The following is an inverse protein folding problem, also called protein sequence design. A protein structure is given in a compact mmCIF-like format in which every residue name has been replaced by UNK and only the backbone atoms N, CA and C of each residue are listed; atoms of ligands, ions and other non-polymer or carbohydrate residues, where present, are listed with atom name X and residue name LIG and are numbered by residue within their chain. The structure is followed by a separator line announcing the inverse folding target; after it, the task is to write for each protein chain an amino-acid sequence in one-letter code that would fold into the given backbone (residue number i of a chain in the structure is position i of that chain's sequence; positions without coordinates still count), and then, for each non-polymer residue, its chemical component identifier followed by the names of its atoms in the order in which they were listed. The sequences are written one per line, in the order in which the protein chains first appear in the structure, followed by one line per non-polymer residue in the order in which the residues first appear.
data_IF_716339114932
#
_entry.id   IF_716339114932
#
_cell.length_a   1.000
_cell.length_b   1.000
_cell.length_c   1.000
_cell.angle_alpha   90.00
_cell.angle_beta   90.00
_cell.angle_gamma   90.00
#
_symmetry.space_group_name_H-M   'P 1'
#
loop_
_entity.id
_entity.type
_entity.pdbx_description
1 polymer ?
#
# COMPACT_ATOMS: atom_id res chain seq x y z
N UNK A 1 -42.42 -44.32 -2.64
CA UNK A 1 -41.34 -43.98 -1.57
C UNK A 1 -39.99 -43.60 -2.33
N UNK A 2 -39.44 -44.10 -3.32
CA UNK A 2 -38.44 -43.97 -3.77
C UNK A 2 -37.98 -42.29 -4.33
N UNK A 3 -39.43 -42.00 -4.88
CA UNK A 3 -39.00 -40.24 -5.53
C UNK A 3 -38.83 -39.57 -4.32
N UNK A 4 -39.14 -39.91 -3.22
CA UNK A 4 -38.94 -38.57 -2.13
C UNK A 4 -37.56 -38.56 -1.93
N UNK A 5 -36.52 -39.85 -1.75
CA UNK A 5 -35.15 -39.88 -1.53
C UNK A 5 -34.69 -38.97 -2.65
N UNK A 6 -34.85 -38.79 -3.58
CA UNK A 6 -34.56 -38.19 -4.86
C UNK A 6 -34.69 -36.69 -4.46
N UNK A 7 -35.64 -36.10 -3.59
CA UNK A 7 -35.82 -34.41 -3.14
C UNK A 7 -34.99 -34.45 -2.36
N UNK A 8 -35.09 -35.48 -1.37
CA UNK A 8 -34.17 -35.35 0.16
C UNK A 8 -32.91 -35.17 -0.11
N UNK A 9 -32.13 -35.94 -1.35
CA UNK A 9 -30.62 -36.14 -1.72
C UNK A 9 -30.37 -34.81 -2.47
N UNK A 10 -31.48 -34.67 -3.29
CA UNK A 10 -30.75 -32.95 -4.37
C UNK A 10 -31.46 -31.95 -3.52
N UNK A 11 -31.76 -31.76 -2.29
CA UNK A 11 -31.86 -30.81 -0.60
C UNK A 11 -30.30 -30.70 -0.76
N UNK A 12 -29.95 -31.98 0.35
CA UNK A 12 -28.67 -31.96 0.43
C UNK A 12 -27.43 -31.45 -0.58
N UNK A 13 -27.66 -32.17 -1.37
CA UNK A 13 -26.29 -31.44 -2.26
C UNK A 13 -26.21 -29.80 -2.42
N UNK A 14 -27.82 -29.26 -2.78
CA UNK A 14 -27.68 -28.26 -2.77
C UNK A 14 -27.25 -27.01 -1.39
N UNK A 15 -27.51 -27.73 -0.48
CA UNK A 15 -27.34 -27.08 0.87
C UNK A 15 -25.40 -27.30 0.71
N UNK A 16 -25.27 -28.13 0.28
CA UNK A 16 -23.44 -28.57 0.37
C UNK A 16 -23.14 -27.58 -0.63
N UNK A 17 -23.27 -27.99 -1.94
CA UNK A 17 -22.61 -26.83 -2.60
C UNK A 17 -23.09 -25.24 -2.41
N UNK A 18 -24.20 -24.96 -1.64
CA UNK A 18 -24.34 -23.63 -1.21
C UNK A 18 -22.91 -23.14 0.14
N UNK A 19 -22.85 -24.28 1.14
CA UNK A 19 -22.11 -23.99 1.80
C UNK A 19 -20.67 -23.85 1.15
N UNK A 20 -20.69 -24.94 0.36
CA UNK A 20 -18.71 -24.93 -0.67
C UNK A 20 -18.49 -23.67 -0.94
N UNK A 21 -19.98 -22.63 -1.65
CA UNK A 21 -19.50 -21.53 -2.50
C UNK A 21 -19.33 -20.52 -1.67
N UNK A 22 -20.13 -20.31 -0.64
CA UNK A 22 -19.88 -19.28 0.22
C UNK A 22 -18.36 -19.97 1.28
N UNK A 23 -18.06 -20.66 1.36
CA UNK A 23 -16.79 -21.03 1.78
C UNK A 23 -15.73 -20.52 0.79
N UNK A 24 -15.83 -20.96 -0.55
CA UNK A 24 -14.85 -20.14 -1.32
C UNK A 24 -14.55 -18.74 -1.54
N UNK A 25 -16.08 -18.27 -1.45
CA UNK A 25 -15.85 -16.73 -2.04
C UNK A 25 -15.50 -16.15 -0.78
N UNK A 26 -15.36 -16.79 0.34
CA UNK A 26 -14.69 -16.39 1.94
C UNK A 26 -13.39 -16.11 1.99
N UNK A 27 -12.77 -17.36 1.26
CA UNK A 27 -11.71 -17.72 1.27
C UNK A 27 -11.19 -16.58 -0.42
N UNK A 28 -11.75 -15.93 -1.16
CA UNK A 28 -10.98 -15.30 -2.28
C UNK A 28 -11.12 -13.93 -1.50
N UNK A 29 -11.86 -13.51 -0.77
CA UNK A 29 -12.26 -12.18 -0.17
C UNK A 29 -10.84 -11.67 0.29
N UNK A 30 -10.56 -13.62 1.51
CA UNK A 30 -9.40 -13.26 2.45
C UNK A 30 -8.29 -12.79 1.46
N UNK A 31 -7.79 -14.02 0.89
CA UNK A 31 -7.17 -13.70 -0.31
C UNK A 31 -6.68 -12.56 -0.51
N UNK A 32 -7.72 -11.77 -1.42
CA UNK A 32 -7.70 -10.18 -2.66
C UNK A 32 -6.91 -9.22 -1.11
N UNK A 33 -7.84 -9.63 0.59
CA UNK A 33 -7.81 -8.41 1.51
C UNK A 33 -6.24 -8.51 2.12
N UNK A 34 -5.64 -10.04 1.99
CA UNK A 34 -3.96 -10.26 2.28
C UNK A 34 -3.12 -9.65 1.26
N UNK A 35 -3.50 -9.52 -0.21
CA UNK A 35 -3.03 -8.99 -1.11
C UNK A 35 -2.99 -7.10 -0.93
N UNK A 36 -3.87 -6.65 -0.98
CA UNK A 36 -3.73 -5.26 -0.51
C UNK A 36 -2.75 -5.17 0.27
N UNK A 37 -3.40 -5.90 1.75
CA UNK A 37 -2.58 -5.29 3.13
C UNK A 37 -1.30 -5.83 2.74
N UNK A 38 -0.66 -6.49 2.48
CA UNK A 38 0.90 -6.62 1.75
C UNK A 38 1.41 -5.42 1.22
N UNK A 39 0.79 -4.86 0.03
CA UNK A 39 0.75 -3.93 -0.90
C UNK A 39 1.42 -2.87 0.17
N UNK A 40 0.13 -2.27 0.64
CA UNK A 40 -0.25 -1.07 1.97
C UNK A 40 1.41 -1.46 2.92
N UNK A 41 1.42 -2.69 3.23
CA UNK A 41 3.02 -3.19 3.93
C UNK A 41 4.34 -2.63 3.41
N UNK A 42 4.26 -2.91 2.61
CA UNK A 42 5.76 -3.12 1.92
C UNK A 42 5.88 -1.32 1.69
N UNK A 43 5.17 -0.45 1.07
CA UNK A 43 4.66 0.69 0.86
C UNK A 43 5.20 1.66 2.54
N UNK A 44 4.13 0.86 3.53
CA UNK A 44 5.09 1.70 4.67
C UNK A 44 6.22 1.15 4.97
N UNK A 45 6.86 0.09 4.71
CA UNK A 45 7.97 -0.31 4.94
C UNK A 45 9.27 0.69 4.24
N UNK A 46 9.06 1.22 3.15
CA UNK A 46 9.93 2.12 1.96
C UNK A 46 9.64 3.81 2.93
N UNK A 47 8.70 4.10 3.00
CA UNK A 47 8.56 4.91 4.38
C UNK A 47 9.46 4.85 5.43
N UNK A 48 9.28 4.51 6.51
CA UNK A 48 9.93 3.86 7.49
C UNK A 48 11.19 3.74 7.37
N UNK A 49 12.04 3.41 5.72
CA UNK A 49 13.18 3.86 5.41
C UNK A 49 13.71 4.92 4.90
N UNK A 50 12.59 5.90 4.70
CA UNK A 50 13.32 6.87 4.64
C UNK A 50 13.17 7.80 5.33
N UNK A 51 12.12 7.66 6.38
CA UNK A 51 12.04 8.64 7.57
C UNK A 51 13.83 8.05 8.61
N UNK A 52 14.32 6.85 8.56
CA UNK A 52 15.48 6.34 9.00
C UNK A 52 16.52 7.05 8.65
N UNK A 53 16.59 7.47 7.23
CA UNK A 53 17.63 7.78 6.36
C UNK A 53 17.52 9.33 6.73
N UNK A 54 16.02 9.75 6.91
CA UNK A 54 16.05 11.89 7.32
C UNK A 54 16.72 11.80 8.71
N UNK A 55 16.51 11.18 9.36
CA UNK A 55 17.03 11.35 10.52
C UNK A 55 18.27 10.88 11.07
N UNK A 56 18.63 10.17 10.58
CA UNK A 56 20.30 10.05 10.11
C UNK A 56 21.28 10.30 9.38
N UNK A 57 20.48 11.41 8.97
CA UNK A 57 21.00 12.65 7.52
C UNK A 57 21.76 11.62 6.89
N UNK A 58 21.56 10.49 6.02
CA UNK A 58 22.47 9.09 5.64
C UNK A 58 21.91 9.35 4.40
N UNK A 59 22.61 9.63 3.15
CA UNK A 59 22.66 9.39 2.00
C UNK A 59 22.61 8.06 1.13
N UNK A 60 23.04 7.33 2.10
CA UNK A 60 23.51 5.66 1.68
C UNK A 60 21.74 5.08 1.93
N UNK A 61 21.53 5.40 3.08
CA UNK A 61 20.44 5.14 3.52
C UNK A 61 19.39 5.28 2.97
N UNK A 62 19.20 6.37 2.30
CA UNK A 62 18.37 7.13 1.16
C UNK A 62 18.37 6.22 0.05
N UNK A 63 20.04 6.25 -0.62
CA UNK A 63 20.09 5.69 -2.06
C UNK A 63 19.26 4.06 -1.66
N UNK A 64 19.38 3.54 -0.43
CA UNK A 64 19.40 2.28 -0.74
C UNK A 64 17.62 2.17 -0.49
N UNK A 65 17.30 2.61 0.25
CA UNK A 65 15.73 2.78 -0.06
C UNK A 65 15.56 2.76 -1.40
N UNK A 66 15.61 3.70 -2.13
CA UNK A 66 15.33 4.46 -3.27
C UNK A 66 15.54 2.74 -4.03
N UNK A 67 16.44 2.22 -3.98
CA UNK A 67 16.81 1.14 -4.99
C UNK A 67 16.04 0.16 -4.52
N UNK A 68 15.38 -0.41 -3.14
CA UNK A 68 14.52 -1.12 -2.62
C UNK A 68 12.93 -1.14 -2.83
N UNK A 69 12.55 0.25 -3.15
CA UNK A 69 11.34 0.93 -3.56
C UNK A 69 10.85 0.65 -5.18
N UNK A 70 13.02 0.74 -6.14
CA UNK A 70 12.41 0.25 -7.28
C UNK A 70 12.08 -1.30 -7.77
N UNK A 71 13.27 -2.02 -6.74
CA UNK A 71 13.14 -3.24 -6.72
C UNK A 71 12.01 -4.54 -6.28
N UNK A 72 11.35 -3.69 -5.29
CA UNK A 72 10.28 -4.31 -4.70
C UNK A 72 8.96 -3.74 -5.85
N UNK A 73 8.68 -4.75 -6.37
CA UNK A 73 7.08 -4.26 -7.12
C UNK A 73 6.10 -4.36 -6.10
N UNK A 74 5.98 -2.89 -5.82
CA UNK A 74 4.56 -2.61 -4.85
C UNK A 74 4.10 -1.86 -5.53
N UNK A 75 2.03 -2.06 -5.21
CA UNK A 75 1.25 -1.84 -6.23
C UNK A 75 1.05 -2.88 -7.55
N UNK A 76 1.66 -3.81 -7.80
CA UNK A 76 1.77 -4.45 -8.93
C UNK A 76 0.57 -5.67 -9.50
N UNK A 77 -0.01 -6.11 -8.20
CA UNK A 77 -1.23 -6.85 -8.33
C UNK A 77 -2.49 -6.13 -9.48
N UNK A 78 -2.76 -7.47 -10.22
CA UNK A 78 -3.71 -7.05 -11.32
C UNK A 78 -5.23 -6.46 -11.00
N UNK A 79 -5.10 -6.38 -9.39
CA UNK A 79 -6.17 -5.85 -8.51
C UNK A 79 -6.20 -4.15 -8.24
N UNK A 80 -5.23 -3.54 -8.74
CA UNK A 80 -4.74 -2.45 -8.58
C UNK A 80 -4.85 -1.75 -9.82
N UNK A 81 -5.40 -0.64 -9.45
CA UNK A 81 -5.96 0.65 -10.44
C UNK A 81 -4.64 1.75 -10.71
N UNK A 82 -4.61 2.39 -11.56
CA UNK A 82 -3.49 3.30 -11.68
C UNK A 82 -3.71 4.22 -10.79
N UNK A 83 -4.15 4.42 -9.82
CA UNK A 83 -4.01 5.80 -8.76
C UNK A 83 -2.98 5.23 -7.60
N UNK A 84 -2.62 4.07 -7.34
CA UNK A 84 -1.41 3.16 -6.42
C UNK A 84 -0.31 3.81 -7.61
N UNK A 85 -0.09 3.51 -8.84
CA UNK A 85 1.04 3.56 -9.25
C UNK A 85 1.66 5.05 -9.25
N UNK A 86 0.52 6.00 -9.47
CA UNK A 86 0.57 7.28 -9.15
C UNK A 86 1.38 7.56 -8.32
N UNK A 87 0.90 7.19 -7.14
CA UNK A 87 1.43 7.67 -5.51
C UNK A 87 3.04 6.93 -5.57
N UNK A 88 3.33 5.72 -6.22
CA UNK A 88 4.44 5.29 -5.91
C UNK A 88 5.64 6.36 -6.14
N UNK A 89 5.02 6.80 -7.76
CA UNK A 89 5.60 7.47 -8.61
C UNK A 89 5.92 8.37 -8.19
N UNK A 90 5.12 9.54 -7.64
CA UNK A 90 5.39 10.66 -7.00
C UNK A 90 6.13 10.71 -5.73
N UNK A 91 5.73 9.37 -4.92
CA UNK A 91 6.64 9.26 -3.90
C UNK A 91 8.57 8.96 -4.32
N UNK A 92 8.39 8.12 -5.09
CA UNK A 92 9.92 7.69 -5.70
C UNK A 92 10.27 9.28 -6.61
N UNK A 93 9.71 9.99 -6.92
CA UNK A 93 10.80 11.45 -7.23
C UNK A 93 10.59 12.09 -6.17
N UNK A 94 9.93 12.07 -4.91
CA UNK A 94 10.56 12.83 -3.94
C UNK A 94 11.68 12.68 -3.28
N UNK A 95 12.12 11.32 -3.04
CA UNK A 95 13.18 10.30 -3.28
C UNK A 95 14.40 10.75 -3.60
N UNK A 96 13.87 10.86 -5.00
CA UNK A 96 14.86 11.18 -5.88
C UNK A 96 15.28 13.08 -5.79
N UNK A 97 14.81 13.71 -5.55
CA UNK A 97 15.08 14.86 -4.93
C UNK A 97 15.66 14.93 -3.60
N UNK A 98 15.18 14.38 -2.76
CA UNK A 98 16.08 14.26 -1.35
C UNK A 98 17.54 13.97 -1.40
N UNK A 99 18.03 13.09 -2.42
CA UNK A 99 19.17 12.88 -2.76
C UNK A 99 20.03 13.71 -3.17
N UNK A 100 19.79 14.94 -3.62
CA UNK A 100 19.98 15.89 -4.27
C UNK A 100 20.00 17.17 -3.40
N UNK A 101 19.18 17.08 -2.27
CA UNK A 101 19.16 18.46 -1.08
C UNK A 101 20.57 17.82 -0.56
N UNK A 102 20.36 19.16 -0.10
CA UNK A 102 21.94 19.01 1.19
C UNK A 102 21.27 18.29 2.82
N UNK A 103 21.72 17.95 3.18
CA UNK A 103 21.59 16.66 4.30
C UNK A 103 20.83 17.12 5.62
N UNK A 104 21.86 18.60 5.86
CA UNK A 104 21.21 19.64 6.97
C UNK A 104 19.55 20.10 6.45
N UNK A 105 18.91 19.70 5.59
CA UNK A 105 17.27 19.86 5.26
C UNK A 105 16.91 18.88 5.31
N UNK A 106 16.80 17.80 5.35
CA UNK A 106 16.42 16.93 5.89
C UNK A 106 15.49 16.65 6.33
N UNK A 107 15.23 17.57 7.70
CA UNK A 107 14.42 17.64 8.98
C UNK A 107 12.78 18.17 8.83
N UNK A 108 13.32 19.37 7.48
CA UNK A 108 12.16 20.06 6.89
C UNK A 108 10.90 19.31 6.36
N UNK A 109 11.61 17.91 6.05
CA UNK A 109 10.42 16.71 5.30
C UNK A 109 10.03 15.90 6.06
N UNK A 110 10.21 15.52 7.25
CA UNK A 110 9.70 14.82 8.15
C UNK A 110 8.46 14.92 8.74
N UNK A 111 8.00 15.76 8.54
CA UNK A 111 6.10 16.24 9.10
C UNK A 111 5.32 15.87 7.92
N UNK A 112 6.14 15.53 6.87
CA UNK A 112 5.00 14.88 5.48
C UNK A 112 5.40 13.42 5.41
N UNK A 113 6.69 12.95 5.73
CA UNK A 113 7.01 11.56 5.58
C UNK A 113 6.08 10.92 7.13
N UNK A 114 5.57 11.78 8.23
CA UNK A 114 4.99 11.21 9.80
C UNK A 114 3.41 10.84 8.86
N UNK A 115 3.24 12.28 8.45
CA UNK A 115 1.52 12.45 7.62
C UNK A 115 1.56 11.20 7.23
N UNK A 116 2.71 10.61 5.96
CA UNK A 116 2.46 9.71 4.86
C UNK A 116 2.64 8.55 5.91
N UNK A 117 3.37 8.12 6.79
CA UNK A 117 3.41 7.04 7.74
C UNK A 117 1.66 6.93 8.13
N UNK A 118 1.58 7.99 9.19
CA UNK A 118 0.27 7.43 9.57
C UNK A 118 -1.01 7.23 8.98
N UNK A 119 -1.15 7.61 7.66
CA UNK A 119 -2.42 7.52 6.64
C UNK A 119 -2.09 5.83 6.38
N UNK A 120 -1.41 5.23 6.38
CA UNK A 120 -0.91 4.04 6.11
C UNK A 120 -1.12 2.88 7.21
N UNK A 121 -0.64 3.70 8.35
CA UNK A 121 -0.68 3.09 9.58
C UNK A 121 -2.12 2.78 10.13
N UNK A 122 -2.98 3.50 9.58
CA UNK A 122 -4.96 3.83 10.83
C UNK A 122 -5.49 2.89 9.91
N UNK A 123 -4.42 1.90 9.34
CA UNK A 123 -5.83 0.47 8.73
C UNK A 123 -5.12 -0.93 8.89
N UNK A 124 -4.16 -0.81 10.00
CA UNK A 124 -3.88 -2.29 10.25
C UNK A 124 -4.11 -3.08 10.62
N UNK A 125 -5.70 -3.25 11.24
CA UNK A 125 -6.39 -4.12 11.78
C UNK A 125 -7.92 -4.33 10.97
N UNK A 126 -7.78 -3.88 10.32
CA UNK A 126 -9.42 -4.31 9.25
C UNK A 126 -8.84 -5.19 8.21
N UNK A 127 -10.15 -6.31 8.06
CA UNK A 127 -9.75 -7.02 6.61
C UNK A 127 -10.51 -5.64 5.58
N UNK A 128 -9.50 -5.54 4.61
CA UNK A 128 -8.83 -4.37 4.16
C UNK A 128 -9.97 -4.73 2.25
N UNK A 129 -10.75 -4.02 1.64
CA UNK A 129 -11.33 -4.44 0.84
C UNK A 129 -11.52 -3.58 -0.41
N UNK A 130 -11.20 -3.44 -1.64
CA UNK A 130 -11.16 -2.56 -2.57
C UNK A 130 -11.33 -1.24 -2.38
N UNK A 131 -12.90 -0.78 -1.72
CA UNK A 131 -13.32 0.36 -1.19
C UNK A 131 -12.00 1.12 -0.12
N UNK A 132 -12.06 0.43 0.44
CA UNK A 132 -11.24 0.64 1.50
C UNK A 132 -9.87 1.60 1.37
N UNK A 133 -9.10 0.40 0.64
CA UNK A 133 -7.91 0.53 -0.71
C UNK A 133 -7.57 1.50 -1.17
N UNK A 134 -9.02 1.91 -2.01
CA UNK A 134 -9.22 2.85 -2.67
C UNK A 134 -9.17 4.27 -1.69
N UNK A 135 -9.78 4.28 -0.90
CA UNK A 135 -9.63 5.51 0.22
C UNK A 135 -8.62 5.92 0.86
N UNK A 136 -7.80 4.81 0.76
CA UNK A 136 -6.46 5.03 1.55
C UNK A 136 -5.55 6.08 0.63
N UNK A 137 -5.66 5.30 -0.54
CA UNK A 137 -4.94 5.70 -1.91
C UNK A 137 -5.22 7.18 -2.09
N UNK A 138 -6.55 7.53 -2.09
CA UNK A 138 -7.13 9.17 -2.65
C UNK A 138 -6.98 9.80 -1.24
N UNK A 139 -6.86 9.76 0.25
CA UNK A 139 -6.11 10.04 1.40
C UNK A 139 -4.24 10.27 1.01
N UNK A 140 -3.47 9.27 0.26
CA UNK A 140 -2.33 9.47 0.09
C UNK A 140 -1.65 10.03 -0.77
N UNK A 141 -2.55 9.98 -1.68
CA UNK A 141 -1.73 10.82 -3.28
C UNK A 141 -1.60 12.42 -2.92
N UNK A 142 -2.59 13.45 -2.76
CA UNK A 142 -2.39 14.38 -2.04
C UNK A 142 -1.11 14.93 -1.20
N UNK A 143 -1.08 13.52 0.10
CA UNK A 143 -0.05 13.95 0.91
C UNK A 143 1.73 13.47 0.33
N UNK A 144 1.28 12.90 -0.79
CA UNK A 144 2.59 12.35 -1.77
C UNK A 144 3.30 13.04 -2.34
N UNK A 145 2.08 14.32 -2.77
CA UNK A 145 2.68 15.33 -3.83
C UNK A 145 3.25 16.43 -3.21
N UNK A 146 2.25 16.72 -2.08
CA UNK A 146 3.25 17.85 -1.07
C UNK A 146 4.46 17.24 -0.76
N UNK A 147 4.80 16.50 -0.54
CA UNK A 147 6.29 15.74 0.07
C UNK A 147 7.20 15.60 -1.46
N UNK A 148 6.51 15.31 -2.23
CA UNK A 148 7.65 15.13 -3.53
C UNK A 148 7.83 16.99 -4.00
N UNK A 149 7.06 17.91 -3.77
CA UNK A 149 6.89 19.38 -3.91
C UNK A 149 8.09 20.30 -3.22
N UNK A 150 7.60 19.65 -1.85
CA UNK A 150 8.78 20.67 -0.84
C UNK A 150 10.37 19.63 -1.14
N UNK A 151 10.16 18.41 -1.49
CA UNK A 151 11.24 17.81 -1.82
C UNK A 151 11.92 18.12 -2.43
N UNK A 152 11.31 18.60 -3.56
CA UNK A 152 12.30 19.37 -5.11
C UNK A 152 12.24 20.94 -4.85
N UNK A 153 12.05 21.97 -4.16
CA UNK A 153 12.10 22.76 -3.51
C UNK A 153 13.28 23.05 -2.64
N UNK A 154 13.41 22.31 -2.04
CA UNK A 154 14.78 21.73 -0.80
C UNK A 154 16.13 21.84 -1.87
N UNK A 155 15.69 20.86 -2.87
CA UNK A 155 16.89 20.47 -3.96
C UNK A 155 16.99 21.48 -4.58
N UNK A 156 16.42 22.49 -5.32
CA UNK A 156 16.85 23.66 -5.96
C UNK A 156 17.15 24.97 -4.95
N UNK A 157 17.19 24.80 -3.76
CA UNK A 157 17.37 25.65 -3.03
C UNK A 157 19.14 25.32 -2.40
N UNK A 158 19.45 23.75 -2.26
CA UNK A 158 20.95 23.29 -1.90
C UNK A 158 21.80 23.27 -2.51
#
# INVERSE_FOLDING_TARGET
MRKGIYFVLMALIIVLLGVLSINLYQKNVEAKSAILKKELLIFQNHISGTVRAVDSKNNVLMKDTLLRLNTFETFHSKYIDTKPQLVLSSYEQGLRYLLTTKTSNYNEIKNNLDIIFQTVTSYDDEILDQEQFEKIIDELLPQVEEFRDKAKTLSEEG
#
